data_IF_435419764873
#
_entry.id   IF_435419764873
#
_cell.length_a   1.000
_cell.length_b   1.000
_cell.length_c   1.000
_cell.angle_alpha   90.00
_cell.angle_beta   90.00
_cell.angle_gamma   90.00
#
_symmetry.space_group_name_H-M   'P 1'
#
loop_
_entity.id
_entity.type
_entity.pdbx_description
1 polymer ?
#
# COMPACT_ATOMS: atom_id res chain seq x y z
N UNK A 1 20.20 10.21 4.44
CA UNK A 1 21.35 9.06 4.21
C UNK A 1 21.82 8.72 2.70
N UNK A 2 22.74 8.30 2.60
CA UNK A 2 23.39 8.05 1.22
C UNK A 2 22.68 7.14 0.70
N UNK A 3 22.71 7.18 -0.98
CA UNK A 3 22.33 6.03 -1.76
C UNK A 3 22.81 4.64 -0.73
N UNK A 4 23.96 4.40 -0.73
CA UNK A 4 24.55 3.13 -0.08
C UNK A 4 24.03 2.87 1.38
N UNK A 5 23.63 3.72 1.99
CA UNK A 5 22.95 3.49 3.33
C UNK A 5 21.53 3.04 2.99
N UNK A 6 21.10 3.63 2.16
CA UNK A 6 19.96 2.72 1.57
C UNK A 6 20.06 1.63 1.27
N UNK A 7 20.78 1.24 0.28
CA UNK A 7 21.06 0.14 -0.69
C UNK A 7 21.55 -1.19 0.92
N UNK A 8 22.64 -0.83 1.84
CA UNK A 8 22.63 -1.32 2.92
C UNK A 8 21.56 -1.99 3.85
N UNK A 9 20.56 -0.86 3.90
CA UNK A 9 19.20 -1.12 4.82
C UNK A 9 18.31 -2.41 4.07
N UNK A 10 18.42 -1.79 2.67
CA UNK A 10 17.36 -2.53 1.46
C UNK A 10 17.72 -4.09 2.04
N UNK A 11 19.23 -4.51 1.58
CA UNK A 11 19.61 -5.44 2.08
C UNK A 11 19.53 -6.36 3.55
N UNK A 12 19.83 -5.66 4.33
CA UNK A 12 20.23 -5.90 5.65
C UNK A 12 18.24 -6.53 5.92
N UNK A 13 17.03 -6.03 5.70
CA UNK A 13 15.86 -5.94 5.95
C UNK A 13 15.63 -7.30 5.32
N UNK A 14 15.94 -7.33 3.74
CA UNK A 14 15.38 -8.18 2.79
C UNK A 14 13.64 -7.70 1.95
N UNK A 15 13.81 -8.53 1.42
CA UNK A 15 12.23 -8.06 0.80
C UNK A 15 11.42 -9.57 1.33
N UNK A 16 10.05 -9.68 1.73
CA UNK A 16 9.39 -10.27 1.81
C UNK A 16 8.37 -10.68 1.25
N UNK A 17 7.60 -11.23 0.96
CA UNK A 17 6.49 -11.92 -0.13
C UNK A 17 5.61 -11.06 -0.80
N UNK A 18 5.07 -10.22 0.12
CA UNK A 18 4.56 -9.00 -0.13
C UNK A 18 4.49 -7.75 -0.81
N UNK A 19 3.94 -7.60 -2.13
CA UNK A 19 4.04 -5.94 -2.82
C UNK A 19 2.93 -6.04 -2.99
N UNK A 20 2.53 -4.60 -2.28
CA UNK A 20 1.22 -3.62 -2.77
C UNK A 20 1.74 -2.47 -3.76
N UNK A 21 0.79 -1.91 -4.86
CA UNK A 21 1.11 -0.76 -5.60
C UNK A 21 0.26 -0.40 -5.30
N UNK A 22 -0.41 0.58 -4.65
CA UNK A 22 -1.83 1.62 -4.50
C UNK A 22 -1.14 3.00 -5.72
N UNK A 23 -2.41 3.42 -6.30
CA UNK A 23 -2.31 4.17 -7.71
C UNK A 23 -3.66 5.21 -7.32
N UNK A 24 -3.80 5.52 -6.13
CA UNK A 24 -5.15 5.92 -5.73
C UNK A 24 -4.42 7.49 -5.60
N UNK A 25 -5.20 8.14 -5.03
CA UNK A 25 -4.86 9.04 -3.92
C UNK A 25 -3.64 8.77 -2.89
N UNK A 26 -2.25 9.20 -3.50
CA UNK A 26 -1.26 8.86 -2.48
C UNK A 26 -0.55 7.38 -3.36
N UNK A 27 -0.06 7.45 -4.52
CA UNK A 27 0.89 6.87 -5.28
C UNK A 27 1.89 6.43 -4.34
N UNK A 28 2.00 5.23 -4.06
CA UNK A 28 2.94 4.42 -3.64
C UNK A 28 3.00 3.03 -3.91
N UNK A 29 4.45 2.52 -3.16
CA UNK A 29 4.69 1.21 -3.41
C UNK A 29 5.36 0.89 -1.89
N UNK A 30 4.72 -0.02 -1.45
CA UNK A 30 4.69 -0.91 -0.10
C UNK A 30 4.91 -2.03 -0.20
N UNK A 31 6.25 -2.59 0.26
CA UNK A 31 7.34 -4.14 0.35
C UNK A 31 7.50 -4.54 2.09
N UNK A 32 6.61 -5.38 1.78
CA UNK A 32 7.16 -6.50 3.25
C UNK A 32 8.28 -6.76 3.07
N UNK A 33 8.73 -6.75 4.42
CA UNK A 33 10.46 -7.31 4.48
C UNK A 33 10.36 -8.50 5.05
N UNK A 34 11.84 -8.92 5.46
CA UNK A 34 11.48 -10.27 5.90
C UNK A 34 11.32 -10.19 7.76
N UNK A 35 11.61 -8.90 8.07
CA UNK A 35 10.74 -9.16 9.19
C UNK A 35 9.95 -8.84 9.65
N UNK A 36 8.88 -9.34 10.38
CA UNK A 36 7.35 -9.63 10.89
C UNK A 36 7.01 -8.02 10.91
N UNK A 37 5.61 -7.45 10.80
CA UNK A 37 5.44 -5.95 10.74
C UNK A 37 6.10 -4.76 10.27
N UNK A 38 7.36 -5.43 9.42
CA UNK A 38 8.38 -3.98 9.08
C UNK A 38 7.63 -4.15 7.37
N UNK A 39 7.44 -2.91 7.70
CA UNK A 39 6.90 -2.52 6.21
C UNK A 39 8.07 -1.09 5.23
N UNK A 40 8.39 -1.55 3.82
CA UNK A 40 8.75 -0.17 3.27
C UNK A 40 7.80 0.28 2.53
N UNK A 41 7.71 1.33 2.71
CA UNK A 41 6.73 2.61 2.15
C UNK A 41 7.40 3.76 1.19
N UNK A 42 6.92 3.45 0.49
CA UNK A 42 8.06 4.51 -0.79
C UNK A 42 6.22 5.36 -1.32
N UNK A 43 6.32 6.54 -1.33
CA UNK A 43 5.60 7.34 -1.81
C UNK A 43 5.98 8.76 -3.05
N UNK A 44 5.02 8.34 -3.82
CA UNK A 44 5.64 9.18 -4.97
C UNK A 44 4.27 10.44 -5.42
N UNK A 45 5.07 11.24 -5.94
CA UNK A 45 4.19 12.06 -6.55
C UNK A 45 3.79 11.84 -7.85
N UNK A 46 2.90 12.94 -8.61
CA UNK A 46 2.56 12.47 -10.42
C UNK A 46 3.41 12.70 -11.03
N UNK A 47 4.73 13.04 -11.14
CA UNK A 47 5.70 12.51 -11.90
C UNK A 47 6.76 11.24 -11.57
N UNK A 48 5.92 10.84 -10.44
CA UNK A 48 7.14 9.15 -10.14
C UNK A 48 8.26 9.42 -9.70
N UNK A 49 8.58 10.65 -8.94
CA UNK A 49 9.62 10.88 -8.15
C UNK A 49 9.65 10.38 -6.82
N UNK A 50 10.21 9.98 -5.73
CA UNK A 50 10.13 9.33 -4.58
C UNK A 50 9.94 10.98 -3.45
N UNK A 51 8.71 11.03 -3.03
CA UNK A 51 8.43 12.33 -1.69
C UNK A 51 8.70 12.09 -0.52
N UNK A 52 8.61 10.61 -0.05
CA UNK A 52 8.62 10.22 1.32
C UNK A 52 9.56 8.70 1.20
N UNK A 53 10.26 8.43 2.10
CA UNK A 53 10.95 6.91 2.01
C UNK A 53 10.65 6.63 3.73
N UNK A 54 9.59 5.66 4.34
CA UNK A 54 9.50 4.95 5.51
C UNK A 54 10.10 3.51 5.96
N UNK A 55 10.03 3.03 7.13
CA UNK A 55 9.92 2.03 7.21
C UNK A 55 9.12 2.15 8.45
N UNK A 56 7.75 1.44 7.98
CA UNK A 56 6.76 1.34 9.12
C UNK A 56 6.76 -0.40 10.06
N UNK A 57 6.72 -0.08 11.15
CA UNK A 57 6.51 -1.02 12.12
C UNK A 57 4.93 -1.00 12.68
N UNK A 58 3.96 -1.63 11.82
CA UNK A 58 3.06 -1.75 12.04
C UNK A 58 2.31 -3.78 10.93
N UNK A 59 1.18 -3.85 12.00
CA UNK A 59 0.62 -5.31 11.29
C UNK A 59 0.20 -4.88 9.57
N UNK A 60 -0.38 -3.67 9.59
CA UNK A 60 -0.72 -3.49 7.74
C UNK A 60 -0.35 -2.09 8.07
N UNK A 61 0.55 -1.04 6.91
CA UNK A 61 0.35 0.47 6.49
C UNK A 61 -0.87 0.96 6.48
N UNK A 62 -1.26 1.59 7.32
CA UNK A 62 -2.89 2.85 6.60
C UNK A 62 -3.11 2.86 5.45
N UNK A 63 -1.81 3.27 4.59
CA UNK A 63 -2.12 3.94 2.94
C UNK A 63 -2.54 2.30 2.39
N UNK A 64 -1.97 1.22 3.01
CA UNK A 64 -2.75 -0.06 2.06
C UNK A 64 -4.48 -0.36 2.68
N UNK A 65 -4.57 0.40 3.70
CA UNK A 65 -5.99 -0.21 3.86
C UNK A 65 -6.92 0.94 2.72
N UNK A 66 -8.61 0.57 2.88
CA UNK A 66 -9.24 1.21 1.83
C UNK A 66 -9.64 2.43 3.25
N UNK A 67 -9.96 3.26 2.91
CA UNK A 67 -10.94 4.34 3.68
C UNK A 67 -12.25 3.49 4.11
N UNK A 68 -12.49 3.66 5.54
CA UNK A 68 -14.04 3.19 6.20
C UNK A 68 -15.17 3.96 5.10
N UNK A 69 -15.18 4.77 4.63
CA UNK A 69 -16.08 5.79 3.26
C UNK A 69 -16.34 4.71 2.27
N UNK A 70 -15.18 4.56 1.54
CA UNK A 70 -14.89 3.39 0.11
C UNK A 70 -15.26 1.85 0.37
N UNK A 71 -15.22 1.73 2.09
CA UNK A 71 -15.82 0.16 2.36
C UNK A 71 -16.88 0.07 2.17
N UNK A 72 -18.07 0.98 3.09
CA UNK A 72 -19.36 0.85 3.00
C UNK A 72 -19.69 1.75 2.02
N UNK A 73 -19.52 2.37 1.10
CA UNK A 73 -19.91 2.93 0.07
C UNK A 73 -19.76 1.37 -1.14
N UNK A 74 -18.39 0.99 -1.17
CA UNK A 74 -18.56 -0.45 -2.13
C UNK A 74 -19.56 -1.49 -1.43
N UNK A 75 -19.94 -1.78 -0.22
CA UNK A 75 -21.05 -3.02 0.23
C UNK A 75 -22.31 -2.23 -0.30
N UNK A 76 -22.74 -1.22 -0.33
CA UNK A 76 -24.05 -0.54 -0.96
C UNK A 76 -23.75 -0.76 -2.50
N UNK A 77 -22.95 -0.18 -3.28
CA UNK A 77 -22.70 -0.56 -4.90
C UNK A 77 -23.47 -1.66 -4.98
N UNK A 78 -22.67 -2.79 -3.83
CA UNK A 78 -22.44 -4.17 -4.85
C UNK A 78 -24.11 -4.94 -4.35
N UNK A 79 -24.80 -4.20 -3.50
CA UNK A 79 -25.86 -4.87 -3.07
C UNK A 79 -26.98 -4.22 -4.45
N UNK A 80 -26.67 -2.82 -4.90
CA UNK A 80 -27.53 -2.56 -6.47
C UNK A 80 -26.95 -3.35 -7.44
N UNK A 81 -25.99 -3.73 -7.53
CA UNK A 81 -25.56 -4.27 -9.18
C UNK A 81 -26.30 -5.87 -8.41
N UNK A 82 -25.93 -6.59 -7.62
CA UNK A 82 -26.68 -7.79 -7.62
C UNK A 82 -27.77 -7.59 -7.57
N UNK A 83 -28.77 -7.03 -6.84
CA UNK A 83 -30.51 -6.59 -7.43
C UNK A 83 -30.42 -6.36 -8.92
N UNK A 84 -29.89 -5.76 -9.68
CA UNK A 84 -30.07 -5.48 -11.13
C UNK A 84 -29.77 -6.69 -12.10
N UNK A 85 -28.62 -7.77 -11.37
CA UNK A 85 -28.39 -9.11 -11.92
C UNK A 85 -29.54 -9.54 -11.83
N UNK A 86 -30.39 -9.97 -10.51
CA UNK A 86 -31.56 -10.68 -10.65
C UNK A 86 -32.57 -10.28 -10.94
N UNK A 87 -32.99 -9.10 -11.68
CA UNK A 87 -34.32 -8.79 -12.30
C UNK A 87 -34.01 -8.96 -14.30
N UNK A 88 -33.03 -9.47 -14.39
CA UNK A 88 -32.58 -10.49 -15.53
C UNK A 88 -32.66 -11.80 -15.92
#
# INVERSE_FOLDING_TARGET
MSPEDLAYLYDAFGTGTVSILSRGYGNCRITSTRLANVWWVQYFNSTDQIILNTLEVVDVPEVALAADEDFLESVVRLGEWLSVMREQ
#
